data_IF_674748921451
#
_entry.id   IF_674748921451
#
_cell.length_a   1.000
_cell.length_b   1.000
_cell.length_c   1.000
_cell.angle_alpha   90.00
_cell.angle_beta   90.00
_cell.angle_gamma   90.00
#
_symmetry.space_group_name_H-M   'P 1'
#
loop_
_entity.id
_entity.type
_entity.pdbx_description
1 polymer ?
#
# COMPACT_ATOMS: atom_id res chain seq x y z
N UNK A 1 -8.90 7.59 -6.09
CA UNK A 1 -9.75 6.65 -6.20
C UNK A 1 -10.42 6.78 -7.32
N UNK A 2 -10.64 8.09 -7.79
CA UNK A 2 -11.39 7.78 -9.10
C UNK A 2 -10.54 6.87 -10.40
N UNK A 3 -9.36 7.94 -10.53
CA UNK A 3 -8.47 6.62 -11.14
C UNK A 3 -8.14 5.37 -11.39
N UNK A 4 -8.05 4.87 -10.30
CA UNK A 4 -7.68 3.07 -10.12
C UNK A 4 -9.73 2.64 -9.98
N UNK A 5 -10.13 3.52 -9.93
CA UNK A 5 -11.89 2.96 -10.54
C UNK A 5 -11.90 2.95 -11.81
N UNK A 6 -11.86 4.00 -12.48
CA UNK A 6 -11.70 4.11 -13.98
C UNK A 6 -10.69 3.26 -14.87
N UNK A 7 -9.55 2.73 -14.22
CA UNK A 7 -8.91 1.73 -14.61
C UNK A 7 -9.37 0.19 -14.58
N UNK A 8 -9.95 0.06 -13.28
CA UNK A 8 -10.35 -1.55 -12.92
C UNK A 8 -11.81 -1.36 -14.04
N UNK A 9 -12.89 -0.65 -13.62
CA UNK A 9 -14.07 -0.74 -14.65
C UNK A 9 -13.91 -0.62 -16.46
N UNK A 10 -12.39 0.10 -16.86
CA UNK A 10 -12.33 -0.46 -17.85
C UNK A 10 -11.79 -1.76 -18.38
N UNK A 11 -11.08 -2.10 -17.82
CA UNK A 11 -10.39 -3.82 -17.84
C UNK A 11 -11.93 -4.57 -17.36
N UNK A 12 -12.65 -4.55 -16.28
CA UNK A 12 -13.34 -5.82 -16.00
C UNK A 12 -14.72 -5.72 -16.67
N UNK A 13 -15.23 -4.47 -16.69
CA UNK A 13 -16.32 -4.54 -17.14
C UNK A 13 -16.36 -3.71 -18.88
N UNK A 14 -15.63 -2.69 -19.25
CA UNK A 14 -15.76 -2.41 -20.56
C UNK A 14 -15.11 -3.40 -21.32
N UNK A 15 -13.65 -3.99 -21.02
CA UNK A 15 -13.12 -4.93 -21.92
C UNK A 15 -14.06 -6.07 -22.66
N UNK A 16 -15.03 -6.76 -21.52
CA UNK A 16 -15.84 -7.96 -22.03
C UNK A 16 -16.75 -7.21 -22.68
N UNK A 17 -17.38 -6.39 -22.68
CA UNK A 17 -18.30 -5.55 -22.91
C UNK A 17 -17.62 -5.55 -24.91
N UNK A 18 -16.90 -4.74 -24.85
CA UNK A 18 -16.56 -4.40 -26.16
C UNK A 18 -15.67 -5.73 -27.16
N UNK A 19 -14.79 -6.87 -26.40
CA UNK A 19 -14.15 -7.91 -27.05
C UNK A 19 -15.01 -9.01 -27.46
N UNK A 20 -16.19 -9.09 -26.10
CA UNK A 20 -16.91 -10.28 -26.29
C UNK A 20 -18.42 -10.17 -26.12
N UNK A 21 -19.21 -9.00 -26.54
CA UNK A 21 -20.46 -8.24 -26.12
C UNK A 21 -21.00 -9.00 -24.89
N UNK A 22 -20.10 -9.59 -24.17
CA UNK A 22 -20.84 -9.53 -22.64
C UNK A 22 -21.15 -8.47 -21.68
N UNK A 23 -21.88 -8.54 -21.38
CA UNK A 23 -22.58 -7.60 -20.60
C UNK A 23 -22.99 -7.56 -18.76
N UNK A 24 -21.12 -7.23 -18.11
CA UNK A 24 -21.22 -7.17 -17.14
C UNK A 24 -21.28 -6.50 -16.06
N UNK A 25 -22.06 -5.00 -16.43
CA UNK A 25 -21.96 -4.34 -15.54
C UNK A 25 -22.61 -4.31 -14.15
N UNK A 26 -22.99 -5.29 -13.68
CA UNK A 26 -23.33 -6.05 -12.84
C UNK A 26 -22.66 -6.11 -11.60
N UNK A 27 -20.95 -5.54 -11.73
CA UNK A 27 -19.79 -6.11 -11.28
C UNK A 27 -19.48 -5.03 -10.63
N UNK A 28 -20.19 -3.75 -11.33
CA UNK A 28 -19.75 -2.15 -11.03
C UNK A 28 -19.79 -1.94 -9.40
N UNK A 29 -20.95 -2.25 -8.66
CA UNK A 29 -21.37 -1.85 -7.62
C UNK A 29 -20.42 -2.59 -6.23
N UNK A 30 -19.89 -3.92 -6.18
CA UNK A 30 -19.05 -4.52 -5.35
C UNK A 30 -18.06 -5.00 -6.00
N UNK A 31 -17.44 -5.55 -7.26
CA UNK A 31 -16.65 -6.37 -7.19
C UNK A 31 -15.60 -5.45 -8.08
N UNK A 32 -16.01 -4.00 -8.56
CA UNK A 32 -15.24 -3.11 -9.10
C UNK A 32 -14.80 -1.83 -7.71
N UNK A 33 -16.00 -1.78 -7.07
CA UNK A 33 -15.21 -1.06 -5.84
C UNK A 33 -14.12 -2.12 -5.04
N UNK A 34 -14.72 -3.16 -4.46
CA UNK A 34 -13.54 -4.04 -3.37
C UNK A 34 -12.78 -4.02 -4.06
N UNK A 35 -12.11 -3.53 -5.67
CA UNK A 35 -10.91 -3.54 -6.15
C UNK A 35 -10.28 -2.02 -6.30
N UNK A 36 -10.76 -1.07 -6.21
CA UNK A 36 -11.07 0.15 -6.29
C UNK A 36 -10.22 0.43 -4.22
N UNK A 37 -11.15 -0.18 -3.80
CA UNK A 37 -11.08 0.22 -2.29
C UNK A 37 -9.78 -0.38 -1.74
N UNK A 38 -9.38 -1.33 -1.75
CA UNK A 38 -8.10 -1.81 -1.19
C UNK A 38 -6.75 -1.19 -1.56
N UNK A 39 -6.80 -0.46 -3.10
CA UNK A 39 -5.82 0.02 -4.06
C UNK A 39 -5.43 1.14 -3.27
N UNK A 40 -6.56 1.71 -3.27
CA UNK A 40 -6.53 3.34 -2.62
C UNK A 40 -5.97 3.45 -1.18
N UNK A 41 -6.56 1.92 -0.04
CA UNK A 41 -5.93 2.14 0.72
C UNK A 41 -4.55 1.79 1.40
N UNK A 42 -3.95 0.86 0.35
CA UNK A 42 -2.51 0.81 0.71
C UNK A 42 -2.01 1.82 0.00
N UNK A 43 -2.52 2.63 -1.31
CA UNK A 43 -1.48 3.71 -1.86
C UNK A 43 -1.51 4.71 -0.43
N UNK A 44 -2.63 4.98 -0.20
CA UNK A 44 -2.30 6.03 0.92
C UNK A 44 -1.69 5.56 2.05
N UNK A 45 -1.70 4.65 2.28
CA UNK A 45 -0.67 3.66 3.59
C UNK A 45 0.89 4.08 3.12
N UNK A 46 1.27 3.75 1.77
CA UNK A 46 1.95 3.96 1.51
C UNK A 46 3.15 5.31 1.59
N UNK A 47 2.04 6.67 1.16
CA UNK A 47 2.06 7.81 1.13
C UNK A 47 2.23 8.21 2.60
N UNK A 48 1.91 7.60 3.77
CA UNK A 48 2.21 8.06 5.06
C UNK A 48 3.69 7.93 5.63
N UNK A 49 4.21 6.63 5.29
CA UNK A 49 5.67 6.47 5.55
C UNK A 49 6.76 7.13 4.58
N UNK A 50 6.16 7.31 3.08
CA UNK A 50 7.21 7.69 1.68
C UNK A 50 7.68 9.01 2.46
N UNK A 51 6.86 10.23 2.85
CA UNK A 51 7.31 11.32 3.21
C UNK A 51 8.61 11.53 4.50
N UNK A 52 9.18 10.41 5.18
CA UNK A 52 9.32 10.09 6.20
C UNK A 52 10.90 9.48 5.53
N UNK A 53 11.09 8.93 4.93
CA UNK A 53 11.80 7.82 4.06
C UNK A 53 12.58 9.62 2.93
N UNK A 54 11.95 10.07 2.36
CA UNK A 54 12.40 11.11 1.98
C UNK A 54 13.57 12.28 2.55
N UNK A 55 12.87 12.37 3.70
CA UNK A 55 13.60 13.51 4.51
C UNK A 55 14.93 12.27 4.91
N UNK A 56 14.82 11.35 5.38
CA UNK A 56 15.96 10.29 5.62
C UNK A 56 16.81 10.69 4.59
N UNK A 57 16.36 10.20 3.36
CA UNK A 57 17.25 10.57 2.62
C UNK A 57 17.97 11.89 2.18
N UNK A 58 17.05 13.17 2.59
CA UNK A 58 17.20 14.29 2.06
C UNK A 58 18.47 14.75 3.49
N UNK A 59 18.22 14.32 4.68
CA UNK A 59 19.24 14.42 5.54
C UNK A 59 20.49 13.94 5.01
N UNK A 60 20.33 12.67 4.63
CA UNK A 60 22.12 11.93 4.06
C UNK A 60 22.24 12.83 3.20
N UNK A 61 22.05 13.22 1.94
CA UNK A 61 22.73 13.77 1.10
C UNK A 61 23.07 15.14 1.61
N UNK A 62 21.89 15.78 2.82
CA UNK A 62 23.14 17.41 2.95
C UNK A 62 23.93 17.07 3.86
N UNK A 63 23.70 15.61 4.78
CA UNK A 63 24.98 15.74 5.84
C UNK A 63 24.57 16.58 7.37
N UNK A 64 23.25 17.09 7.20
CA UNK A 64 23.46 17.71 8.46
C UNK A 64 21.60 17.82 8.92
N UNK A 65 20.96 17.79 9.85
CA UNK A 65 19.62 17.61 10.33
C UNK A 65 19.50 19.38 10.33
N UNK A 66 20.46 20.44 10.23
CA UNK A 66 20.18 21.84 10.99
C UNK A 66 19.35 23.13 9.44
N UNK A 67 19.41 21.95 8.90
CA UNK A 67 18.68 22.35 7.17
C UNK A 67 17.55 22.63 6.88
N UNK A 68 16.57 23.09 6.72
CA UNK A 68 14.95 22.84 6.46
C UNK A 68 14.56 22.32 5.47
N UNK A 69 13.57 21.47 6.01
CA UNK A 69 12.86 20.79 4.77
C UNK A 69 12.12 21.92 3.85
N UNK A 70 12.23 21.31 2.40
CA UNK A 70 11.50 22.30 1.22
C UNK A 70 9.73 21.81 2.03
N UNK A 71 8.96 23.43 1.94
CA UNK A 71 7.42 23.76 2.00
C UNK A 71 6.69 22.63 1.63
N UNK A 72 6.48 22.18 0.54
CA UNK A 72 5.92 20.72 0.26
C UNK A 72 6.36 19.82 1.12
N UNK A 73 7.44 18.68 1.62
CA UNK A 73 7.76 17.81 2.12
C UNK A 73 7.08 18.28 4.09
N UNK A 74 7.57 19.49 4.16
CA UNK A 74 6.58 19.59 5.69
C UNK A 74 5.87 19.57 5.46
N UNK A 75 4.39 19.81 4.87
CA UNK A 75 3.24 20.31 4.79
C UNK A 75 2.63 18.62 4.32
N UNK A 76 3.66 18.03 3.97
CA UNK A 76 3.12 16.62 3.88
C UNK A 76 3.15 15.72 4.83
N UNK A 77 4.38 16.04 5.19
CA UNK A 77 4.97 15.27 6.82
C UNK A 77 3.55 15.80 7.68
N UNK A 78 3.01 16.92 7.92
CA UNK A 78 1.97 17.32 8.69
C UNK A 78 0.61 17.01 8.51
N UNK A 79 0.11 15.87 6.96
CA UNK A 79 -0.89 15.39 6.82
C UNK A 79 -1.02 13.77 6.63
N UNK A 80 -0.29 13.06 7.31
CA UNK A 80 0.55 11.80 7.41
C UNK A 80 -0.89 10.97 8.43
N UNK A 81 -1.42 12.06 9.50
CA UNK A 81 -2.27 11.72 10.74
C UNK A 81 -3.83 11.12 9.59
N UNK A 82 -4.23 12.09 8.95
CA UNK A 82 -5.13 12.69 7.80
C UNK A 82 -4.87 11.21 6.34
N UNK A 83 -4.17 11.10 5.97
CA UNK A 83 -3.83 10.09 4.86
C UNK A 83 -3.93 8.14 6.01
N UNK A 84 -3.41 8.82 6.96
CA UNK A 84 -3.70 7.04 7.87
C UNK A 84 -5.28 6.80 8.19
N UNK A 85 -5.52 7.72 8.27
CA UNK A 85 -7.41 7.53 8.78
C UNK A 85 -8.07 6.89 7.45
N UNK A 86 -7.59 7.86 6.90
CA UNK A 86 -8.40 7.75 5.44
C UNK A 86 -7.90 6.41 4.88
N UNK A 87 -6.85 5.85 4.89
CA UNK A 87 -6.24 4.76 4.56
C UNK A 87 -7.14 3.69 5.38
N UNK A 88 -6.98 3.64 6.82
CA UNK A 88 -7.78 2.60 7.68
C UNK A 88 -9.10 2.78 7.30
N UNK A 89 -9.98 3.77 6.89
CA UNK A 89 -11.22 3.67 6.48
C UNK A 89 -11.61 2.95 5.21
N UNK A 90 -11.05 3.29 4.25
CA UNK A 90 -10.86 2.56 3.16
C UNK A 90 -10.61 0.83 3.44
N UNK A 91 -9.61 1.04 3.90
CA UNK A 91 -9.35 -0.92 4.28
C UNK A 91 -10.57 -1.36 5.15
N UNK A 92 -11.19 -0.47 5.94
CA UNK A 92 -12.18 -1.28 6.76
C UNK A 92 -14.14 -1.65 5.60
N UNK A 93 -14.20 -0.61 5.06
CA UNK A 93 -14.76 -1.04 3.74
C UNK A 93 -14.17 -2.07 2.55
N UNK A 94 -13.08 -2.05 2.50
CA UNK A 94 -12.34 -3.35 2.32
C UNK A 94 -12.86 -5.02 2.55
N UNK A 95 -13.16 -4.90 3.72
CA UNK A 95 -12.80 -5.85 4.61
C UNK A 95 -14.35 -5.98 4.27
N UNK A 96 -15.85 -5.42 4.47
CA UNK A 96 -16.81 -5.63 4.82
C UNK A 96 -17.47 -5.88 3.21
N UNK A 97 -16.74 -5.33 2.29
CA UNK A 97 -17.06 -5.52 0.92
C UNK A 97 -16.65 -6.99 0.58
N UNK A 98 -15.62 -7.38 1.02
CA UNK A 98 -14.84 -8.73 0.96
C UNK A 98 -15.84 -9.87 2.07
N UNK A 99 -15.95 -9.60 2.40
CA UNK A 99 -16.89 -10.41 3.86
C UNK A 99 -17.95 -10.78 3.38
N UNK A 100 -18.61 -9.60 2.31
CA UNK A 100 -20.14 -10.12 1.61
C UNK A 100 -19.87 -10.90 0.45
N UNK A 101 -19.09 -11.13 0.41
CA UNK A 101 -18.82 -11.76 -1.84
C UNK A 101 -19.50 -12.98 -1.33
N UNK A 102 -20.10 -13.85 -0.12
CA UNK A 102 -20.79 -15.03 -0.50
C UNK A 102 -22.16 -14.78 -0.45
N UNK A 103 -22.63 -14.03 0.29
CA UNK A 103 -23.79 -13.39 0.20
C UNK A 103 -24.57 -12.76 -1.01
N UNK A 104 -23.88 -12.98 -2.07
CA UNK A 104 -24.49 -12.07 -3.41
C UNK A 104 -25.19 -12.92 -4.59
N UNK A 105 -26.12 -12.88 -4.80
CA UNK A 105 -26.71 -13.78 -5.52
C UNK A 105 -26.18 -14.18 -6.91
N UNK A 106 -25.20 -12.98 -7.45
CA UNK A 106 -24.24 -13.87 -8.84
C UNK A 106 -23.19 -14.59 -7.94
N UNK A 107 -22.51 -14.70 -6.72
CA UNK A 107 -21.89 -15.57 -6.11
C UNK A 107 -22.71 -16.81 -6.14
N UNK A 108 -23.81 -16.96 -5.94
CA UNK A 108 -24.84 -18.39 -5.42
C UNK A 108 -25.06 -18.96 -6.77
N UNK A 109 -25.27 -18.08 -7.74
CA UNK A 109 -25.41 -18.67 -9.06
C UNK A 109 -23.97 -19.52 -9.49
N UNK A 110 -23.12 -18.76 -9.46
CA UNK A 110 -21.83 -19.30 -9.95
C UNK A 110 -21.32 -20.40 -9.26
N UNK A 111 -21.53 -20.38 -7.76
CA UNK A 111 -21.27 -22.18 -7.16
C UNK A 111 -22.31 -22.98 -7.82
N UNK A 112 -23.63 -23.07 -7.90
CA UNK A 112 -24.54 -23.81 -8.70
C UNK A 112 -24.74 -24.41 -9.91
N UNK A 113 -23.83 -23.39 -10.88
CA UNK A 113 -23.06 -23.48 -11.86
C UNK A 113 -22.29 -24.64 -12.12
N UNK A 114 -21.19 -24.13 -11.02
CA UNK A 114 -19.68 -25.46 -11.15
C UNK A 114 -20.06 -26.39 -10.33
N UNK A 115 -21.23 -26.65 -9.10
CA UNK A 115 -21.95 -28.28 -8.77
C UNK A 115 -22.01 -28.80 -9.88
N UNK A 116 -23.13 -28.08 -10.42
CA UNK A 116 -23.63 -28.80 -11.55
C UNK A 116 -22.53 -29.20 -13.16
N UNK A 117 -21.87 -28.48 -13.34
CA UNK A 117 -20.34 -28.94 -14.32
C UNK A 117 -19.84 -30.16 -13.80
N UNK A 118 -19.66 -29.78 -12.41
CA UNK A 118 -18.99 -31.04 -11.58
C UNK A 118 -19.39 -32.43 -11.65
N UNK A 119 -20.48 -32.19 -11.25
CA UNK A 119 -21.56 -33.48 -11.31
C UNK A 119 -21.66 -33.86 -13.38
N UNK A 120 -21.87 -33.09 -13.74
CA UNK A 120 -21.92 -33.33 -15.28
C UNK A 120 -20.60 -34.31 -15.82
N UNK A 121 -19.63 -33.95 -14.92
CA UNK A 121 -17.97 -34.42 -15.52
C UNK A 121 -17.58 -35.08 -14.56
N UNK A 122 -18.44 -35.79 -13.85
CA UNK A 122 -18.43 -37.24 -13.21
C UNK A 122 -16.58 -36.91 -12.12
N UNK A 123 -16.76 -35.65 -11.67
CA UNK A 123 -15.56 -35.37 -10.89
C UNK A 123 -16.16 -35.53 -9.81
N UNK A 124 -15.43 -36.64 -8.79
CA UNK A 124 -15.60 -36.61 -7.21
C UNK A 124 -14.97 -35.66 -6.36
N UNK A 125 -13.98 -35.20 -6.71
CA UNK A 125 -13.50 -34.26 -5.73
C UNK A 125 -12.76 -32.84 -6.06
N UNK A 126 -13.16 -31.49 -6.13
CA UNK A 126 -12.77 -30.75 -6.69
C UNK A 126 -11.49 -30.24 -5.50
N UNK A 127 -11.18 -30.28 -4.55
CA UNK A 127 -10.36 -29.94 -4.05
C UNK A 127 -8.67 -29.46 -4.40
N UNK A 128 -8.37 -28.56 -4.42
CA UNK A 128 -6.96 -27.52 -5.35
C UNK A 128 -6.38 -27.36 -4.11
N UNK A 129 -5.00 -27.78 -3.80
CA UNK A 129 -4.15 -27.71 -2.42
C UNK A 129 -3.69 -26.39 -2.26
N UNK A 130 -3.13 -26.17 -3.85
CA UNK A 130 -2.57 -24.53 -4.20
C UNK A 130 -3.33 -23.52 -3.72
N UNK A 131 -4.56 -23.67 -4.27
CA UNK A 131 -6.00 -22.55 -4.53
C UNK A 131 -6.22 -22.29 -2.67
N UNK A 132 -6.14 -23.52 -1.62
CA UNK A 132 -6.64 -23.31 -0.88
C UNK A 132 -5.82 -22.39 0.27
N UNK A 133 -4.30 -22.91 0.33
CA UNK A 133 -3.15 -22.57 1.33
C UNK A 133 -3.14 -20.63 0.76
N UNK A 134 -3.09 -20.80 -0.86
CA UNK A 134 -3.54 -19.48 -1.29
C UNK A 134 -4.25 -18.45 -0.57
N UNK A 135 -5.41 -19.06 -0.17
CA UNK A 135 -6.73 -18.42 -0.10
C UNK A 135 -6.19 -18.01 1.75
N UNK A 136 -6.14 -19.48 2.36
CA UNK A 136 -6.11 -19.06 3.44
C UNK A 136 -4.64 -18.23 4.17
N UNK A 137 -3.70 -18.31 3.69
CA UNK A 137 -2.31 -17.24 3.78
C UNK A 137 -2.97 -15.76 3.82
N UNK A 138 -3.26 -15.84 2.54
CA UNK A 138 -3.53 -14.24 2.36
C UNK A 138 -4.84 -13.80 2.73
N UNK A 139 -5.65 -14.47 3.21
CA UNK A 139 -7.10 -13.74 4.34
C UNK A 139 -6.13 -13.16 5.66
N UNK A 140 -5.47 -14.50 6.02
CA UNK A 140 -4.87 -14.10 7.37
C UNK A 140 -3.86 -12.93 7.44
N UNK A 141 -3.40 -13.15 6.41
CA UNK A 141 -2.21 -11.39 6.38
C UNK A 141 -3.19 -10.01 6.53
N UNK A 142 -4.37 -10.44 5.82
CA UNK A 142 -5.14 -9.22 5.40
C UNK A 142 -5.85 -8.68 6.75
N UNK A 143 -6.31 -10.10 7.54
CA UNK A 143 -7.01 -9.70 8.65
C UNK A 143 -6.12 -9.19 9.94
N UNK A 144 -5.03 -9.81 9.86
CA UNK A 144 -3.69 -9.21 10.63
C UNK A 144 -3.28 -8.16 10.20
N UNK A 145 -3.19 -7.57 9.09
CA UNK A 145 -2.73 -6.10 8.59
C UNK A 145 -3.48 -5.60 9.27
N UNK A 146 -5.04 -5.40 8.97
CA UNK A 146 -6.49 -4.76 9.34
C UNK A 146 -6.35 -4.52 10.76
N UNK A 147 -6.10 -5.45 11.72
CA UNK A 147 -5.80 -5.71 13.05
C UNK A 147 -4.88 -3.89 13.36
N UNK A 148 -3.43 -4.67 12.94
CA UNK A 148 -2.47 -3.50 13.04
C UNK A 148 -3.16 -2.42 12.97
N UNK A 149 -3.76 -1.52 11.51
CA UNK A 149 -4.44 -0.48 11.34
C UNK A 149 -5.33 0.11 12.01
N UNK A 150 -6.20 -0.72 12.71
CA UNK A 150 -7.25 -0.38 13.52
C UNK A 150 -6.39 -0.15 15.12
N UNK A 151 -5.30 -0.49 15.49
CA UNK A 151 -4.39 -0.24 16.40
C UNK A 151 -3.98 1.48 16.09
N UNK A 152 -3.23 1.23 15.17
CA UNK A 152 -3.08 2.75 14.79
C UNK A 152 -4.19 3.50 14.57
N UNK A 153 -5.02 3.32 13.81
CA UNK A 153 -6.60 4.54 13.67
C UNK A 153 -6.74 4.39 15.97
N UNK A 154 -6.90 3.63 16.54
CA UNK A 154 -7.09 3.97 18.31
C UNK A 154 -6.28 4.94 18.51
N UNK A 155 -4.79 4.60 18.62
CA UNK A 155 -4.00 5.58 19.16
C UNK A 155 -3.88 6.74 18.36
N UNK A 156 -4.63 7.27 17.50
CA UNK A 156 -4.30 8.48 17.06
C UNK A 156 -5.89 9.55 17.44
N UNK A 157 -6.85 8.79 18.10
CA UNK A 157 -7.53 9.60 19.10
C UNK A 157 -7.02 10.24 20.13
N UNK A 158 -7.19 11.73 20.26
CA UNK A 158 -6.45 12.57 20.90
C UNK A 158 -6.33 11.83 22.90
N UNK A 159 -7.67 11.21 23.00
CA UNK A 159 -7.87 10.31 24.57
C UNK A 159 -6.93 9.40 24.79
N UNK A 160 -6.58 8.89 23.66
CA UNK A 160 -5.03 7.79 23.57
C UNK A 160 -4.24 8.33 23.20
N UNK A 161 -3.45 9.25 22.46
CA UNK A 161 -2.59 9.73 22.54
C UNK A 161 -1.83 10.73 23.14
N UNK A 162 -2.68 11.42 23.89
CA UNK A 162 -2.41 12.24 25.24
C UNK A 162 -2.46 11.60 26.23
N UNK A 163 -2.39 10.52 26.21
CA UNK A 163 -1.82 9.43 27.54
C UNK A 163 -0.76 8.67 27.60
N UNK A 164 0.18 8.61 25.89
CA UNK A 164 1.08 8.27 25.49
C UNK A 164 2.48 8.84 25.70
N UNK A 165 3.03 8.43 26.76
CA UNK A 165 4.29 8.89 25.83
C UNK A 165 4.87 9.34 24.82
N UNK A 166 6.09 10.75 23.74
CA UNK A 166 6.42 10.63 22.64
C UNK A 166 6.85 9.71 22.91
N UNK A 167 8.08 8.64 23.17
CA UNK A 167 8.30 7.56 22.83
C UNK A 167 7.27 6.23 21.97
N UNK A 168 6.40 6.04 23.13
CA UNK A 168 5.65 4.87 23.28
C UNK A 168 4.44 5.51 21.58
N UNK A 169 4.00 6.90 21.37
CA UNK A 169 3.43 6.56 20.11
C UNK A 169 4.52 6.43 18.91
N UNK A 170 5.66 6.96 19.13
CA UNK A 170 6.39 7.06 18.08
C UNK A 170 6.62 6.11 17.59
N UNK A 171 7.06 5.10 18.87
CA UNK A 171 7.77 3.35 18.52
C UNK A 171 6.06 2.80 17.74
N UNK A 172 4.83 2.85 18.51
CA UNK A 172 3.86 2.56 17.84
C UNK A 172 3.18 2.83 16.30
N UNK A 173 3.55 4.10 15.98
CA UNK A 173 3.12 4.79 14.64
C UNK A 173 4.28 4.46 13.71
N UNK A 174 5.07 4.31 14.20
CA UNK A 174 6.29 3.85 13.78
C UNK A 174 6.90 2.26 13.01
N UNK A 175 6.65 1.59 14.24
CA UNK A 175 6.93 0.41 14.07
C UNK A 175 5.91 -0.27 13.60
N UNK A 176 4.59 -0.90 14.47
CA UNK A 176 3.13 -1.24 14.07
C UNK A 176 3.16 -0.37 12.61
N UNK A 177 3.20 0.66 12.28
CA UNK A 177 3.04 1.26 11.01
C UNK A 177 3.87 0.62 10.02
N UNK A 178 4.67 0.40 9.81
CA UNK A 178 5.35 -0.36 9.06
C UNK A 178 5.28 -1.72 9.12
N UNK A 179 5.30 -2.80 10.23
CA UNK A 179 4.38 -4.05 9.97
C UNK A 179 3.18 -3.79 9.56
N UNK A 180 2.11 -3.13 9.67
CA UNK A 180 0.75 -3.07 8.81
C UNK A 180 1.36 -2.93 7.03
N UNK A 181 2.48 -2.36 7.00
CA UNK A 181 2.61 -2.06 5.42
C UNK A 181 2.84 -3.10 4.62
N UNK A 182 3.52 -3.85 5.37
CA UNK A 182 4.45 -5.47 5.03
C UNK A 182 3.27 -6.43 5.19
N UNK A 183 2.42 -6.30 6.06
CA UNK A 183 1.50 -7.57 6.18
C UNK A 183 0.17 -7.08 5.13
N UNK A 184 0.17 -5.99 4.88
CA UNK A 184 -1.02 -5.56 3.49
C UNK A 184 -0.39 -5.69 2.02
N UNK A 185 0.77 -5.23 2.32
CA UNK A 185 1.79 -5.45 1.05
C UNK A 185 2.23 -7.13 0.59
N UNK A 186 2.46 -8.19 1.51
CA UNK A 186 2.15 -9.45 1.71
C UNK A 186 0.60 -10.04 0.91
N UNK A 187 -0.08 -9.39 1.95
CA UNK A 187 -1.38 -10.16 1.42
C UNK A 187 -2.03 -9.79 -0.35
N UNK A 188 -1.60 -8.62 -0.74
CA UNK A 188 -1.76 -8.23 -1.81
C UNK A 188 -0.87 -8.90 -2.92
N UNK A 189 0.71 -9.44 -2.49
CA UNK A 189 1.31 -10.42 -3.11
C UNK A 189 1.09 -11.75 -3.42
N UNK A 190 0.91 -11.87 -1.87
CA UNK A 190 0.12 -13.83 -1.76
C UNK A 190 -1.06 -13.49 -2.82
N UNK A 191 -2.17 -12.88 -2.72
CA UNK A 191 -3.23 -13.12 -3.55
C UNK A 191 -3.10 -12.86 -5.18
N UNK A 192 -1.73 -11.80 -5.32
CA UNK A 192 -1.16 -12.50 -6.73
C UNK A 192 -0.87 -13.69 -7.15
N UNK A 193 -0.23 -14.45 -6.41
CA UNK A 193 0.58 -16.06 -6.64
C UNK A 193 0.92 -16.29 -7.92
N UNK A 194 0.04 -16.81 -8.91
CA UNK A 194 0.86 -17.01 -9.95
C UNK A 194 -0.23 -16.21 -10.94
N UNK A 195 -0.91 -15.49 -11.07
CA UNK A 195 -1.34 -14.36 -11.60
C UNK A 195 -0.54 -13.43 -12.01
N UNK A 196 0.93 -13.17 -11.45
CA UNK A 196 2.14 -12.27 -11.75
C UNK A 196 2.44 -12.60 -13.21
N UNK A 197 2.51 -14.14 -13.98
CA UNK A 197 3.02 -14.41 -14.40
C UNK A 197 1.89 -15.13 -16.21
N UNK A 198 0.75 -15.05 -15.68
CA UNK A 198 0.23 -15.88 -16.30
C UNK A 198 -0.42 -14.63 -17.48
N UNK A 199 -0.32 -15.00 -19.02
CA UNK A 199 -0.84 -13.47 -19.66
C UNK A 199 -2.29 -13.16 -19.80
N UNK A 200 -3.02 -14.16 -19.69
CA UNK A 200 -4.51 -14.00 -19.81
C UNK A 200 -4.82 -13.03 -18.41
N UNK A 201 -4.38 -12.60 -17.73
CA UNK A 201 -4.42 -11.64 -16.89
C UNK A 201 -4.47 -10.12 -17.74
N UNK A 202 -3.74 -9.88 -18.52
CA UNK A 202 -2.58 -8.88 -19.32
C UNK A 202 -4.20 -8.68 -20.37
N UNK A 203 -5.21 -7.45 -20.03
CA UNK A 203 -5.84 -7.35 -20.65
C UNK A 203 -5.65 -5.94 -21.42
N UNK A 204 -5.48 -6.24 -23.21
CA UNK A 204 -5.22 -5.32 -24.02
C UNK A 204 -3.69 -4.11 -23.48
N UNK A 205 -2.84 -5.20 -23.11
CA UNK A 205 -1.58 -4.84 -22.48
C UNK A 205 -1.59 -3.75 -21.00
N UNK A 206 -2.53 -4.00 -21.12
CA UNK A 206 -2.68 -3.50 -18.79
C UNK A 206 -2.36 -4.52 -18.42
N UNK A 207 -1.79 -4.21 -17.21
CA UNK A 207 -1.34 -4.94 -16.06
C UNK A 207 -2.56 -5.56 -14.54
N UNK A 208 -2.90 -6.30 -14.06
CA UNK A 208 -3.84 -6.55 -13.38
C UNK A 208 -3.93 -5.74 -12.31
N UNK A 209 -4.60 -4.99 -11.66
CA UNK A 209 -4.81 -3.75 -10.73
C UNK A 209 -4.35 -3.53 -9.46
N UNK A 210 -3.41 -5.37 -9.03
CA UNK A 210 -3.13 -6.08 -7.93
C UNK A 210 -1.33 -5.32 -8.06
N UNK A 211 -0.88 -5.73 -9.46
CA UNK A 211 0.37 -4.94 -9.61
C UNK A 211 0.70 -4.01 -9.37
N UNK A 212 -0.08 -3.03 -10.14
CA UNK A 212 -0.20 -1.96 -9.84
C UNK A 212 0.05 -1.38 -7.94
N UNK A 213 -1.09 -1.82 -7.61
CA UNK A 213 -1.63 -1.22 -6.36
C UNK A 213 -0.19 -1.78 -5.37
N UNK A 214 0.60 -2.70 -5.90
CA UNK A 214 1.67 -2.96 -4.62
C UNK A 214 2.91 -2.59 -5.27
N UNK A 215 3.11 -1.76 -6.32
CA UNK A 215 4.23 -0.62 -6.74
C UNK A 215 4.65 0.06 -5.89
N UNK A 216 3.87 1.22 -5.54
CA UNK A 216 4.20 2.15 -4.50
C UNK A 216 4.83 1.74 -3.06
N UNK A 217 3.56 0.62 -2.40
CA UNK A 217 4.54 0.31 -1.15
C UNK A 217 5.46 -0.80 -0.87
N UNK A 218 5.63 -1.48 -1.70
CA UNK A 218 6.79 -2.27 -2.77
C UNK A 218 8.17 -1.65 -2.42
N UNK A 219 8.30 0.07 -2.81
CA UNK A 219 8.76 0.77 -3.26
C UNK A 219 9.91 1.11 -2.18
N UNK A 220 8.43 1.48 -1.28
CA UNK A 220 8.63 2.32 0.01
C UNK A 220 9.39 1.13 1.04
N UNK A 221 9.01 -0.35 0.85
CA UNK A 221 9.33 -1.33 2.19
C UNK A 221 11.08 -1.20 1.80
N UNK A 222 11.56 -0.88 -0.25
CA UNK A 222 12.57 -1.34 -0.31
C UNK A 222 13.51 -0.43 0.02
N UNK A 223 13.01 0.77 -0.26
CA UNK A 223 14.10 1.93 0.00
C UNK A 223 14.08 2.30 1.89
N UNK A 224 12.78 1.75 2.61
CA UNK A 224 13.24 1.33 3.89
C UNK A 224 14.17 0.46 4.27
N UNK A 225 14.33 -1.19 3.75
CA UNK A 225 15.18 -1.72 3.96
C UNK A 225 16.67 -1.34 3.79
N UNK A 226 16.54 -0.75 2.54
CA UNK A 226 18.01 -0.41 2.17
C UNK A 226 18.23 0.84 3.09
N UNK A 227 17.62 1.89 3.51
CA UNK A 227 18.11 2.68 5.04
C UNK A 227 17.96 2.03 6.38
N UNK A 228 17.93 0.76 6.40
CA UNK A 228 17.97 0.04 7.69
C UNK A 228 19.52 -0.73 7.68
N UNK A 229 19.96 -0.27 6.26
CA UNK A 229 21.34 -1.04 5.94
C UNK A 229 22.61 -0.61 7.34
N UNK A 230 23.03 -1.26 7.97
CA UNK A 230 23.80 -0.73 9.10
C UNK A 230 25.02 0.12 8.67
N UNK A 231 25.22 0.78 7.35
CA UNK A 231 26.06 1.76 6.76
C UNK A 231 25.04 2.95 6.66
N UNK A 232 23.99 3.00 6.28
CA UNK A 232 23.46 3.98 6.53
C UNK A 232 22.54 4.65 7.47
N UNK A 233 22.43 3.20 8.71
CA UNK A 233 21.19 3.68 9.67
C UNK A 233 22.31 4.37 10.71
N UNK A 234 23.65 4.06 10.76
CA UNK A 234 24.43 4.66 11.71
C UNK A 234 24.76 5.85 11.38
N UNK A 235 24.74 6.38 9.95
CA UNK A 235 25.15 7.71 9.57
C UNK A 235 23.63 8.34 9.72
N UNK A 236 22.89 7.90 9.64
CA UNK A 236 21.40 9.02 9.69
C UNK A 236 21.53 8.73 11.18
N UNK A 237 21.89 8.12 12.10
CA UNK A 237 21.91 7.91 13.46
C UNK A 237 22.88 9.14 14.19
N UNK A 238 23.95 9.52 13.21
CA UNK A 238 25.09 10.25 13.68
C UNK A 238 24.36 11.82 13.08
N UNK A 239 24.10 11.81 12.22
CA UNK A 239 23.09 13.19 11.87
C UNK A 239 22.36 13.56 12.63
N UNK A 240 21.29 12.84 12.79
CA UNK A 240 20.51 13.09 14.27
C UNK A 240 20.73 13.32 15.14
N UNK A 241 21.82 12.40 15.64
CA UNK A 241 22.49 13.18 16.89
C UNK A 241 23.38 14.56 16.60
N UNK A 242 23.64 15.03 15.50
CA UNK A 242 23.86 16.63 15.37
C UNK A 242 25.56 16.47 14.75
N UNK A 243 25.84 15.47 14.02
CA UNK A 243 27.06 15.25 12.94
C UNK A 243 26.64 16.41 11.87
N UNK A 244 27.81 16.81 11.63
CA UNK A 244 27.83 17.33 9.73
C UNK A 244 28.91 16.92 9.15
N UNK A 245 28.13 16.59 7.75
CA UNK A 245 29.68 16.02 7.33
C UNK A 245 30.16 17.66 6.79
N UNK A 246 32.06 17.70 7.20
CA UNK A 246 32.36 18.31 6.58
C UNK A 246 32.37 18.42 5.06
N UNK A 247 31.60 19.31 4.78
CA UNK A 247 31.44 19.63 3.26
C UNK A 247 32.65 20.93 3.30
N UNK A 248 33.86 21.29 2.40
CA UNK A 248 34.54 22.21 2.05
C UNK A 248 33.54 23.85 1.83
N UNK A 249 34.33 24.56 2.09
CA UNK A 249 33.41 25.78 1.59
C UNK A 249 32.88 26.38 0.55
N UNK A 250 31.45 25.72 0.06
CA UNK A 250 31.23 26.34 -1.35
C UNK A 250 31.61 27.94 -1.35
N UNK A 251 33.10 28.23 -2.30
CA UNK A 251 33.37 28.96 -2.29
C UNK A 251 32.86 30.69 -2.44
N UNK A 252 32.86 31.29 -1.37
CA UNK A 252 32.91 32.43 -1.83
C UNK A 252 33.23 33.14 -2.96
N UNK A 253 32.55 33.51 -3.95
CA UNK A 253 32.93 33.83 -4.73
C UNK A 253 33.43 35.16 -4.32
N UNK A 254 35.08 35.22 -4.80
CA UNK A 254 35.82 36.65 -4.48
C UNK A 254 35.64 37.29 -5.73
N UNK A 255 34.48 38.50 -5.26
CA UNK A 255 34.55 39.32 -5.54
C UNK A 255 35.77 40.22 -5.68
N UNK A 256 36.68 39.94 -6.70
CA UNK A 256 37.30 40.79 -6.75
C UNK A 256 36.94 41.44 -7.93
N UNK A 257 36.48 42.90 -7.27
CA UNK A 257 36.48 43.93 -8.04
C UNK A 257 37.75 44.90 -7.68
N UNK A 258 38.92 44.87 -8.99
CA UNK A 258 39.36 46.16 -9.66
C UNK A 258 39.18 47.25 -8.61
N UNK A 259 39.92 47.80 -8.55
CA UNK A 259 40.58 49.43 -8.83
C UNK A 259 39.07 50.35 -8.94
N UNK A 260 39.57 51.60 -8.61
CA UNK A 260 39.81 52.95 -8.57
C UNK A 260 39.99 53.69 -7.19
#
# INVERSE_FOLDING_TARGET
>A
MALTFLYTFTRDVLQPFVSQSRSDFYKIPILVMNKTLPWTAISLLALVYLPGLLAALLQLHRGTKYSSFPGWLERWMSMRKQLGLLAFFLAALHAIYSLCYPMRRSYRYKLLNWAYQQVQRNQEDSWVADDVWRMEIYVSLGIMGLGLLALLAISSLPSISDALNWREFTWMQRSLGYAALVLCTAHALVYGWRKWVEPKHYVWYTPPSFILASLLPATVLLVKAVLLLPCLDRRLGQIRRGWESPRPPRGRGVTEKDSL
#
